data_IF_859559324940
#
_entry.id   IF_859559324940
#
_cell.length_a   1.000
_cell.length_b   1.000
_cell.length_c   1.000
_cell.angle_alpha   90.00
_cell.angle_beta   90.00
_cell.angle_gamma   90.00
#
_symmetry.space_group_name_H-M   'P 1'
#
loop_
_entity.id
_entity.type
_entity.pdbx_description
1 polymer ?
#
# COMPACT_ATOMS: atom_id res chain seq x y z
N UNK A 1 -1.09 -4.48 14.38
CA UNK A 1 -1.39 -3.08 14.75
C UNK A 1 -3.15 -3.09 13.61
N UNK A 2 -3.98 -4.48 13.47
CA UNK A 2 -4.88 -4.80 12.73
C UNK A 2 -5.70 -5.31 13.22
N UNK A 3 -6.26 -5.18 14.97
CA UNK A 3 -6.81 -5.36 15.20
C UNK A 3 -8.52 -5.86 15.73
N UNK A 4 -8.60 -3.89 15.11
CA UNK A 4 -9.95 -3.51 15.26
C UNK A 4 -10.62 -3.76 13.84
N UNK A 5 -9.80 -4.17 12.91
CA UNK A 5 -10.40 -4.79 11.30
C UNK A 5 -10.67 -5.87 11.53
N UNK A 6 -9.50 -6.96 12.40
CA UNK A 6 -9.78 -8.12 12.33
C UNK A 6 -10.82 -8.38 13.41
N UNK A 7 -11.61 -7.61 14.13
CA UNK A 7 -13.04 -7.30 14.70
C UNK A 7 -13.93 -7.20 13.90
N UNK A 8 -13.67 -6.14 13.18
CA UNK A 8 -14.55 -6.12 12.05
C UNK A 8 -15.02 -7.18 11.12
N UNK A 9 -14.07 -7.99 10.68
CA UNK A 9 -14.20 -8.72 9.67
C UNK A 9 -14.93 -10.20 10.32
N UNK A 10 -14.61 -10.51 11.45
CA UNK A 10 -14.65 -11.28 12.72
C UNK A 10 -16.86 -11.14 12.88
N UNK A 11 -16.91 -9.87 12.48
CA UNK A 11 -18.44 -9.55 12.86
C UNK A 11 -19.47 -9.88 11.60
N UNK A 12 -18.42 -10.13 10.64
CA UNK A 12 -18.86 -9.80 8.98
C UNK A 12 -19.67 -8.34 9.02
N UNK A 13 -19.18 -7.29 9.39
CA UNK A 13 -19.46 -5.82 9.70
C UNK A 13 -18.57 -5.19 8.58
N UNK A 14 -18.93 -3.97 8.04
CA UNK A 14 -18.47 -3.62 7.81
C UNK A 14 -17.77 -1.82 8.35
N UNK A 15 -16.52 -1.89 8.08
CA UNK A 15 -15.92 -0.42 8.58
C UNK A 15 -16.78 0.60 8.37
N UNK A 16 -17.09 1.65 9.66
CA UNK A 16 -17.70 2.71 9.41
C UNK A 16 -16.86 4.06 8.84
N UNK A 17 -18.27 4.71 7.70
CA UNK A 17 -17.68 5.62 7.30
C UNK A 17 -16.30 6.63 7.83
N UNK A 18 -15.16 6.49 7.52
CA UNK A 18 -13.62 6.61 7.80
C UNK A 18 -12.66 7.81 7.02
N UNK A 19 -11.65 8.32 7.52
CA UNK A 19 -10.76 8.67 6.83
C UNK A 19 -9.77 8.24 7.76
N UNK A 20 -8.91 7.81 7.22
CA UNK A 20 -7.65 7.11 7.83
C UNK A 20 -6.18 7.71 6.76
N UNK A 21 -5.47 7.98 8.13
CA UNK A 21 -4.08 8.77 7.59
C UNK A 21 -3.45 8.01 8.20
N UNK A 22 -2.45 6.94 7.08
CA UNK A 22 -1.49 5.79 6.90
C UNK A 22 0.00 6.58 6.58
N UNK A 23 0.64 6.34 7.90
CA UNK A 23 2.33 6.70 7.71
C UNK A 23 3.02 5.18 7.83
N UNK A 24 3.04 4.34 6.55
CA UNK A 24 4.48 3.36 6.69
C UNK A 24 5.56 3.47 7.51
N UNK A 25 5.99 3.30 8.55
CA UNK A 25 7.00 3.18 9.47
C UNK A 25 7.92 1.77 8.88
N UNK A 26 8.27 2.04 7.53
CA UNK A 26 8.99 0.88 7.10
C UNK A 26 8.09 -0.07 6.65
N UNK A 27 9.22 -1.59 6.32
CA UNK A 27 7.96 -1.90 5.57
C UNK A 27 7.13 -3.19 6.38
N UNK A 28 6.98 -3.37 7.25
CA UNK A 28 6.35 -4.51 8.06
C UNK A 28 5.02 -3.59 8.58
N UNK A 29 4.76 -2.47 8.57
CA UNK A 29 3.41 -2.01 8.83
C UNK A 29 2.78 -1.42 7.83
N UNK A 30 2.61 -1.50 6.52
CA UNK A 30 1.62 -0.69 5.57
C UNK A 30 1.82 -1.94 4.49
N UNK A 31 0.85 -3.06 4.44
CA UNK A 31 0.93 -4.15 3.63
C UNK A 31 -0.49 -2.80 2.60
N UNK A 32 -0.23 -3.94 1.41
CA UNK A 32 -1.56 -3.54 0.39
C UNK A 32 -2.78 -3.61 0.89
N UNK A 33 -2.72 -4.55 1.12
CA UNK A 33 -3.91 -5.59 2.09
C UNK A 33 -4.65 -4.57 3.03
N UNK A 34 -4.13 -3.75 4.25
CA UNK A 34 -4.61 -3.27 4.96
C UNK A 34 -5.68 -2.35 4.19
N UNK A 35 -4.48 -1.25 3.49
CA UNK A 35 -4.88 -0.54 2.73
C UNK A 35 -6.43 -0.38 1.62
N UNK A 36 -6.83 -2.02 1.31
CA UNK A 36 -7.79 -2.58 0.51
C UNK A 36 -8.61 -2.53 1.51
N UNK A 37 -8.23 -3.60 2.66
CA UNK A 37 -9.38 -3.58 3.71
C UNK A 37 -10.06 -1.90 4.70
N UNK A 38 -9.60 -0.95 4.27
CA UNK A 38 -10.07 -0.20 4.81
C UNK A 38 -11.16 0.70 3.70
N UNK A 39 -10.56 0.27 1.98
CA UNK A 39 -10.78 1.20 1.21
C UNK A 39 -12.16 0.46 0.76
N UNK A 40 -12.41 -0.87 0.84
CA UNK A 40 -13.53 -1.90 0.45
C UNK A 40 -15.03 -1.21 1.38
N UNK A 41 -14.64 -0.13 2.29
CA UNK A 41 -16.25 0.62 2.89
C UNK A 41 -15.91 2.22 1.55
N UNK A 42 -16.94 1.73 0.52
CA UNK A 42 -16.93 2.76 -0.18
C UNK A 42 -16.67 4.20 0.05
N UNK A 43 -16.76 4.83 1.14
CA UNK A 43 -17.31 5.61 1.95
C UNK A 43 -16.16 5.73 2.69
N UNK A 44 -15.14 5.33 2.90
CA UNK A 44 -13.73 5.51 3.75
C UNK A 44 -13.05 6.12 2.25
N UNK A 45 -11.59 6.98 3.21
CA UNK A 45 -10.90 7.64 2.90
C UNK A 45 -9.50 7.78 3.04
N UNK A 46 -8.62 7.39 2.51
CA UNK A 46 -7.15 7.36 2.71
C UNK A 46 -5.96 8.47 2.47
N UNK A 47 -5.47 8.78 3.57
CA UNK A 47 -4.41 9.81 3.56
C UNK A 47 -3.20 9.10 3.33
N UNK A 48 -2.09 8.72 2.65
CA UNK A 48 -1.00 7.85 2.57
C UNK A 48 0.28 8.46 2.68
N UNK A 49 1.13 8.55 3.86
CA UNK A 49 2.17 8.95 3.35
C UNK A 49 3.02 8.06 2.73
N UNK A 50 3.91 8.42 1.62
CA UNK A 50 4.62 8.12 0.24
C UNK A 50 5.98 8.14 0.56
N UNK A 51 6.96 6.97 0.98
CA UNK A 51 8.31 6.91 1.40
C UNK A 51 9.19 6.44 0.36
N UNK A 52 9.44 7.80 -0.70
CA UNK A 52 10.60 6.81 -2.07
C UNK A 52 11.96 6.39 -1.64
N UNK A 53 12.57 7.57 -0.51
CA UNK A 53 14.16 7.10 -0.13
C UNK A 53 14.22 5.97 0.09
N UNK A 54 13.30 5.35 1.24
CA UNK A 54 13.73 3.79 1.83
C UNK A 54 13.82 2.67 0.40
N UNK A 55 12.59 2.82 -0.50
CA UNK A 55 12.64 2.08 -1.63
C UNK A 55 14.18 2.09 -2.45
N UNK A 56 14.40 3.52 -2.43
CA UNK A 56 16.02 3.46 -3.42
C UNK A 56 16.92 3.23 -2.83
N UNK A 57 17.09 3.14 -1.59
CA UNK A 57 18.22 2.72 -0.46
C UNK A 57 18.42 1.18 -0.17
N UNK A 58 17.06 0.89 0.21
CA UNK A 58 17.26 -0.83 0.71
C UNK A 58 17.18 -1.66 -0.22
N UNK A 59 16.64 -1.48 -1.87
CA UNK A 59 16.27 -2.56 -2.65
C UNK A 59 17.36 -3.70 -2.57
N UNK A 60 18.99 -3.13 -2.55
CA UNK A 60 19.93 -4.02 -2.61
C UNK A 60 20.31 -4.80 -1.55
N UNK A 61 19.22 -3.94 0.03
CA UNK A 61 20.28 -4.83 0.71
C UNK A 61 18.68 -5.96 1.05
N UNK A 62 19.27 -7.36 1.68
CA UNK A 62 18.74 -8.42 2.03
C UNK A 62 18.04 -8.32 2.86
N UNK A 63 16.53 -8.56 2.63
CA UNK A 63 15.33 -8.65 3.07
C UNK A 63 14.67 -7.29 3.21
N UNK A 64 14.58 -6.77 2.14
CA UNK A 64 13.81 -5.73 1.48
C UNK A 64 12.62 -5.90 0.73
N UNK A 65 13.27 -6.86 0.03
CA UNK A 65 12.12 -7.22 -1.22
C UNK A 65 11.02 -7.90 -0.54
N UNK A 66 10.82 -8.56 0.18
CA UNK A 66 9.42 -8.95 0.42
C UNK A 66 8.41 -8.22 1.00
N UNK A 67 9.11 -6.93 1.89
CA UNK A 67 8.19 -5.92 2.45
C UNK A 67 7.85 -5.50 1.26
N UNK A 68 8.70 -5.00 -0.06
CA UNK A 68 8.75 -3.87 -0.75
C UNK A 68 7.35 -4.85 -1.45
N UNK A 69 7.36 -5.72 -1.92
CA UNK A 69 5.94 -6.80 -2.41
C UNK A 69 4.93 -6.88 -1.90
N UNK A 70 4.92 -6.28 -0.36
CA UNK A 70 4.01 -6.67 0.54
C UNK A 70 3.41 -4.83 0.63
N UNK A 71 4.14 -4.14 0.31
CA UNK A 71 3.93 -2.90 0.31
C UNK A 71 3.29 -2.20 -1.13
N UNK A 72 3.30 -2.67 -1.87
CA UNK A 72 2.82 -2.63 -3.66
C UNK A 72 1.60 -3.66 -3.80
N UNK A 73 1.52 -4.95 -3.05
CA UNK A 73 0.67 -6.04 -3.27
C UNK A 73 1.30 -6.74 -4.73
N UNK A 74 2.63 -6.51 -5.06
CA UNK A 74 3.58 -7.13 -6.89
C UNK A 74 4.66 -6.90 -6.83
N UNK A 75 5.46 -7.80 -7.29
CA UNK A 75 6.88 -7.40 -7.68
C UNK A 75 7.06 -6.36 -8.89
N UNK A 76 5.98 -4.98 -9.32
CA UNK A 76 6.09 -4.78 -10.58
C UNK A 76 7.27 -3.32 -10.17
N UNK A 77 7.29 -3.08 -8.69
CA UNK A 77 7.59 -2.32 -7.90
C UNK A 77 8.99 -2.13 -8.53
N UNK A 78 10.24 -3.18 -8.62
CA UNK A 78 10.89 -3.01 -9.50
C UNK A 78 11.52 -2.79 -10.67
N UNK A 79 10.61 -2.62 -11.65
CA UNK A 79 10.63 -1.68 -13.00
C UNK A 79 11.17 -0.48 -13.03
N UNK A 80 10.64 0.29 -11.09
CA UNK A 80 11.75 1.56 -10.76
C UNK A 80 13.00 1.43 -11.30
N UNK A 81 13.49 0.42 -11.18
CA UNK A 81 15.03 0.73 -11.27
C UNK A 81 15.80 0.90 -12.67
N UNK A 82 14.69 0.35 -14.02
CA UNK A 82 14.69 0.91 -15.27
C UNK A 82 15.33 2.65 -15.84
N UNK A 83 14.37 3.25 -14.85
CA UNK A 83 14.08 4.61 -14.86
C UNK A 83 14.80 5.71 -14.41
N UNK A 84 15.84 6.14 -14.87
CA UNK A 84 16.84 7.32 -14.82
C UNK A 84 16.11 8.61 -13.59
N UNK A 85 15.08 8.94 -14.45
CA UNK A 85 14.80 10.55 -14.29
C UNK A 85 13.74 10.28 -13.03
N UNK A 86 14.65 11.17 -11.50
CA UNK A 86 13.29 10.46 -10.06
C UNK A 86 12.26 11.26 -10.34
N UNK A 87 11.95 12.41 -10.95
CA UNK A 87 9.96 12.45 -10.96
C UNK A 87 9.56 11.21 -11.75
N UNK A 88 9.81 10.88 -13.06
CA UNK A 88 9.46 9.70 -13.60
C UNK A 88 9.24 8.29 -12.99
N UNK A 89 10.07 7.99 -11.64
CA UNK A 89 10.30 7.17 -11.37
C UNK A 89 9.20 7.24 -10.18
N UNK A 90 9.25 8.39 -9.60
CA UNK A 90 8.19 8.74 -8.00
C UNK A 90 7.00 8.66 -9.20
N UNK A 91 6.78 9.18 -10.15
CA UNK A 91 5.44 9.04 -10.73
C UNK A 91 4.96 7.77 -10.98
N UNK A 92 5.43 6.99 -11.36
CA UNK A 92 5.38 5.18 -11.54
C UNK A 92 5.62 4.67 -10.31
N UNK A 93 6.27 4.70 -9.38
CA UNK A 93 5.75 4.41 -8.08
C UNK A 93 4.75 4.11 -7.44
N UNK A 94 4.19 5.81 -7.43
CA UNK A 94 2.88 6.72 -6.61
C UNK A 94 1.65 5.72 -7.91
N UNK A 95 1.66 5.58 -9.10
CA UNK A 95 1.01 5.22 -9.95
C UNK A 95 0.41 3.59 -9.67
N UNK A 96 1.78 2.95 -9.48
CA UNK A 96 1.87 1.38 -9.14
C UNK A 96 0.96 1.30 -8.18
N UNK A 97 1.17 1.76 -7.02
CA UNK A 97 0.69 2.23 -5.75
C UNK A 97 -0.90 2.16 -5.42
N UNK A 98 -1.49 3.24 -6.42
CA UNK A 98 -2.98 3.44 -6.38
C UNK A 98 -3.31 2.58 -7.42
N UNK A 99 -2.96 2.10 -8.63
CA UNK A 99 -3.56 1.38 -9.23
C UNK A 99 -3.82 -0.07 -8.45
N UNK A 100 -3.00 -0.74 -7.30
CA UNK A 100 -3.21 -1.76 -6.71
C UNK A 100 -4.14 -1.38 -5.46
N UNK A 101 -3.87 -0.33 -5.10
CA UNK A 101 -4.83 -0.05 -4.12
C UNK A 101 -6.83 0.26 -4.70
N UNK A 102 -7.04 0.62 -6.01
CA UNK A 102 -8.06 0.66 -6.62
C UNK A 102 -8.37 -0.62 -7.66
N UNK A 103 -7.56 -1.76 -7.90
CA UNK A 103 -7.92 -2.43 -8.78
C UNK A 103 -8.32 -3.47 -7.72
N UNK A 104 -8.04 -3.79 -6.70
CA UNK A 104 -8.34 -4.94 -5.45
C UNK A 104 -9.49 -4.56 -4.77
N UNK A 105 -9.68 -3.23 -4.83
CA UNK A 105 -11.09 -2.92 -4.34
C UNK A 105 -12.87 -3.25 -5.53
N UNK A 106 -11.93 -2.77 -6.89
CA UNK A 106 -13.22 -3.28 -7.84
C UNK A 106 -13.15 -4.45 -8.30
N UNK A 107 -12.77 -5.82 -7.59
CA UNK A 107 -12.84 -7.14 -7.94
C UNK A 107 -14.21 -7.55 -6.59
N UNK A 108 -14.45 -6.55 -5.48
CA UNK A 108 -15.25 -7.19 -4.55
C UNK A 108 -16.74 -6.82 -4.24
N UNK A 109 -17.02 -5.83 -5.60
CA UNK A 109 -18.19 -5.38 -5.62
C UNK A 109 -19.08 -6.26 -6.61
#
# INVERSE_FOLDING_TARGET
MTLLLDQIDQQNAVLAPAFVMVDPFGPKGSRMSLIERILRNPKSECLISFMYEPIRRFHTTGGYEEPLNELFGTEAWKECFDIEDEPERNRFLHDLFTRQARGQVRRHV
#
